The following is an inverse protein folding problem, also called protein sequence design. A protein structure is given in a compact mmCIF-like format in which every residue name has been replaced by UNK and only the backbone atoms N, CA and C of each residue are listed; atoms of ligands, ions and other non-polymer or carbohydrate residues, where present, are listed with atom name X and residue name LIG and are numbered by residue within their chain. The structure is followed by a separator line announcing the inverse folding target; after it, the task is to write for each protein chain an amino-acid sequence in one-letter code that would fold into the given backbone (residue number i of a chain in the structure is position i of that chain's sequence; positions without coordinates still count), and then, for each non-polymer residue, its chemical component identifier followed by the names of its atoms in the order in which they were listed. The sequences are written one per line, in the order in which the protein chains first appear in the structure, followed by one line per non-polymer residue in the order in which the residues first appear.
data_IF_093573933037
#
_entry.id   IF_093573933037
#
_cell.length_a   1.000
_cell.length_b   1.000
_cell.length_c   1.000
_cell.angle_alpha   90.00
_cell.angle_beta   90.00
_cell.angle_gamma   90.00
#
_symmetry.space_group_name_H-M   'P 1'
#
loop_
_entity.id
_entity.type
_entity.pdbx_description
1 polymer ?
#
# COMPACT_ATOMS: atom_id res chain seq x y z
N UNK A 1 -10.92 58.15 28.59
CA UNK A 1 -10.21 58.82 28.03
C UNK A 1 -10.74 59.23 26.80
N UNK A 2 -11.43 60.63 25.86
CA UNK A 2 -12.64 60.83 24.95
C UNK A 2 -11.33 61.21 24.25
N UNK A 3 -11.56 60.94 22.54
CA UNK A 3 -10.81 61.51 22.12
C UNK A 3 -12.10 61.76 20.79
N UNK A 4 -11.51 63.06 20.29
CA UNK A 4 -12.53 63.68 18.82
C UNK A 4 -11.56 64.06 17.69
N UNK A 5 -12.35 63.33 16.73
CA UNK A 5 -11.84 63.49 15.62
C UNK A 5 -11.62 64.87 15.51
N UNK A 6 -10.70 65.84 14.66
CA UNK A 6 -10.47 67.34 14.28
C UNK A 6 -10.86 67.19 13.57
N UNK A 7 -11.15 66.39 12.03
CA UNK A 7 -11.95 66.34 10.65
C UNK A 7 -13.51 66.37 10.86
N UNK A 8 -13.93 65.45 11.47
CA UNK A 8 -15.35 65.14 11.22
C UNK A 8 -16.18 65.20 12.82
N UNK A 9 -16.04 66.45 13.60
CA UNK A 9 -16.36 66.62 15.26
C UNK A 9 -16.89 65.05 15.83
N UNK A 10 -16.50 64.07 15.28
CA UNK A 10 -17.34 62.58 15.63
C UNK A 10 -16.12 62.38 17.34
N UNK A 11 -17.33 62.34 18.54
CA UNK A 11 -16.46 62.09 19.79
C UNK A 11 -17.07 60.78 19.97
N UNK A 12 -16.25 59.99 19.87
CA UNK A 12 -16.04 58.19 20.84
C UNK A 12 -15.36 58.44 21.94
N UNK A 13 -16.07 57.29 23.06
CA UNK A 13 -16.27 57.04 24.90
C UNK A 13 -15.39 55.88 24.30
N UNK A 14 -14.09 55.76 25.11
CA UNK A 14 -13.42 54.97 25.43
C UNK A 14 -13.88 54.53 26.44
N UNK A 15 -14.92 53.22 26.56
CA UNK A 15 -14.77 51.94 28.08
C UNK A 15 -13.54 51.77 28.60
N UNK A 16 -13.75 52.30 30.08
CA UNK A 16 -12.51 52.02 30.97
C UNK A 16 -11.93 50.06 30.59
N UNK A 17 -11.16 49.77 30.71
CA UNK A 17 -10.42 48.88 30.70
C UNK A 17 -11.27 47.91 31.55
N UNK A 18 -11.81 47.11 31.67
CA UNK A 18 -12.56 45.79 32.30
C UNK A 18 -11.16 45.09 33.32
N UNK A 19 -11.24 45.35 34.49
CA UNK A 19 -10.61 44.84 35.32
C UNK A 19 -9.91 43.21 34.89
N UNK A 20 -8.22 42.83 35.23
CA UNK A 20 -7.55 42.05 35.21
C UNK A 20 -8.29 40.69 35.63
N UNK A 21 -8.70 39.92 34.66
CA UNK A 21 -9.35 38.73 35.12
C UNK A 21 -8.85 37.74 36.31
N UNK A 22 -9.24 37.79 37.61
CA UNK A 22 -8.90 36.69 38.80
C UNK A 22 -8.02 35.84 38.20
N UNK A 23 -6.51 35.47 38.47
CA UNK A 23 -5.93 34.50 38.16
C UNK A 23 -6.83 33.29 38.25
N UNK A 24 -6.76 31.97 37.32
CA UNK A 24 -6.92 30.98 37.81
C UNK A 24 -6.20 30.12 38.85
N UNK A 25 -7.58 29.88 39.93
CA UNK A 25 -6.92 29.07 40.85
C UNK A 25 -5.80 27.99 40.08
N UNK A 26 -4.61 27.62 41.35
CA UNK A 26 -4.29 25.70 40.21
C UNK A 26 -5.27 24.82 40.25
N UNK A 27 -5.45 24.41 38.97
CA UNK A 27 -6.41 23.35 38.43
C UNK A 27 -5.31 22.36 38.92
N UNK A 28 -5.56 21.29 39.69
CA UNK A 28 -4.84 20.30 40.00
C UNK A 28 -4.32 19.68 38.45
N UNK A 29 -3.37 19.21 38.41
CA UNK A 29 -2.68 18.73 36.79
C UNK A 29 -3.80 17.34 36.94
N UNK A 30 -4.58 17.72 35.50
CA UNK A 30 -4.80 16.48 34.88
C UNK A 30 -4.44 15.64 34.53
N UNK A 31 -4.32 14.17 35.08
CA UNK A 31 -3.46 13.17 35.50
C UNK A 31 -3.15 13.47 33.82
N UNK A 32 -2.04 13.26 33.21
CA UNK A 32 -1.76 13.03 31.94
C UNK A 32 -1.99 11.55 31.28
N UNK A 33 -2.56 11.81 30.73
CA UNK A 33 -3.06 10.49 29.88
C UNK A 33 -2.14 10.03 29.59
N UNK A 34 -2.04 8.95 29.55
CA UNK A 34 -0.60 8.10 29.56
C UNK A 34 -0.39 7.67 28.08
N UNK A 35 0.87 8.89 27.67
CA UNK A 35 1.51 8.82 26.11
C UNK A 35 1.52 7.49 25.65
N UNK A 36 0.78 7.63 24.07
CA UNK A 36 0.31 6.15 23.56
C UNK A 36 1.60 5.66 23.39
N UNK A 37 1.79 4.24 23.38
CA UNK A 37 2.71 3.28 23.39
C UNK A 37 2.83 3.10 21.68
N UNK A 38 3.71 4.37 21.06
CA UNK A 38 4.20 3.89 19.64
C UNK A 38 4.74 2.76 19.51
N UNK A 39 5.05 1.96 18.62
CA UNK A 39 5.20 0.54 18.54
C UNK A 39 5.55 0.42 16.93
N UNK A 40 5.28 0.99 15.78
CA UNK A 40 5.49 0.56 14.28
C UNK A 40 5.90 2.06 14.06
N UNK A 41 7.21 1.85 13.25
CA UNK A 41 7.64 2.95 12.66
C UNK A 41 7.02 3.05 10.84
N UNK A 42 6.38 3.86 10.45
CA UNK A 42 6.41 4.02 8.79
C UNK A 42 7.40 3.63 7.84
N UNK A 43 8.02 4.31 8.06
CA UNK A 43 9.71 4.25 7.88
C UNK A 43 10.13 3.12 7.62
N UNK A 44 10.92 2.36 6.77
CA UNK A 44 11.63 1.72 6.95
C UNK A 44 11.04 0.03 6.21
N UNK A 45 11.91 -1.00 6.57
CA UNK A 45 11.57 -2.29 5.62
C UNK A 45 10.29 -2.91 6.38
N UNK A 46 9.08 -3.42 5.44
CA UNK A 46 8.50 -4.09 5.88
C UNK A 46 9.35 -6.16 6.87
N UNK A 47 8.04 -6.21 7.56
CA UNK A 47 8.21 -7.35 8.74
C UNK A 47 7.73 -8.51 8.07
N UNK A 48 6.38 -8.10 7.74
CA UNK A 48 5.46 -9.13 7.08
C UNK A 48 6.66 -9.39 5.64
N UNK A 49 6.46 -10.47 4.51
CA UNK A 49 6.65 -10.38 3.30
C UNK A 49 5.37 -11.25 2.60
N UNK A 50 5.21 -10.27 1.41
CA UNK A 50 3.76 -10.56 0.27
C UNK A 50 3.44 -11.43 0.20
N UNK A 51 4.39 -12.81 0.56
CA UNK A 51 3.28 -14.30 0.51
C UNK A 51 2.84 -14.40 1.84
N UNK A 52 3.79 -14.03 2.92
CA UNK A 52 2.86 -13.75 4.45
C UNK A 52 1.50 -13.12 4.20
N UNK A 53 1.79 -11.84 3.50
CA UNK A 53 0.33 -10.74 3.28
C UNK A 53 -0.68 -11.61 2.23
N UNK A 54 -0.11 -12.42 1.20
CA UNK A 54 -1.41 -12.90 -0.01
C UNK A 54 -1.77 -14.13 1.40
N UNK A 55 -1.21 -15.15 2.24
CA UNK A 55 -1.80 -15.89 2.89
C UNK A 55 -2.73 -15.36 3.74
N UNK A 56 -2.25 -14.33 4.40
CA UNK A 56 -2.99 -13.75 5.40
C UNK A 56 -4.39 -12.70 4.81
N UNK A 57 -4.60 -12.43 3.43
CA UNK A 57 -5.60 -12.09 2.95
C UNK A 57 -6.46 -12.92 2.60
N UNK A 58 -5.89 -13.94 2.12
CA UNK A 58 -6.53 -15.48 1.81
C UNK A 58 -6.94 -15.92 2.90
N UNK A 59 -6.87 -15.84 4.07
CA UNK A 59 -7.18 -16.50 5.06
C UNK A 59 -8.46 -15.87 5.89
N UNK A 60 -8.63 -14.33 5.49
CA UNK A 60 -9.34 -13.57 5.60
C UNK A 60 -10.88 -13.29 5.13
N UNK A 61 -10.55 -14.37 3.76
CA UNK A 61 -11.15 -14.23 2.55
C UNK A 61 -11.36 -12.89 2.20
N UNK A 62 -10.39 -12.64 1.95
CA UNK A 62 -10.52 -11.17 1.34
C UNK A 62 -10.84 -11.44 -0.28
N UNK A 63 -11.66 -10.17 -0.98
CA UNK A 63 -11.67 -10.31 -2.31
C UNK A 63 -10.58 -10.43 -3.12
N UNK A 64 -10.55 -11.37 -3.98
CA UNK A 64 -9.48 -11.35 -4.96
C UNK A 64 -8.33 -10.90 -5.60
N UNK A 65 -9.27 -9.36 -5.89
CA UNK A 65 -8.63 -7.93 -6.28
C UNK A 65 -7.85 -7.73 -5.16
N UNK A 66 -7.78 -7.58 -3.75
CA UNK A 66 -6.93 -6.98 -2.54
C UNK A 66 -6.12 -8.03 -2.56
N UNK A 67 -6.04 -9.71 -2.74
CA UNK A 67 -4.73 -10.70 -2.94
C UNK A 67 -3.97 -10.41 -4.05
N UNK A 68 -4.61 -10.07 -4.87
CA UNK A 68 -3.71 -10.01 -6.53
C UNK A 68 -2.60 -8.73 -6.30
N UNK A 69 -3.09 -7.53 -5.80
CA UNK A 69 -2.22 -6.63 -5.52
C UNK A 69 -1.85 -6.33 -4.64
N UNK A 70 -1.13 -7.25 -3.78
CA UNK A 70 -0.37 -7.65 -2.91
C UNK A 70 1.07 -7.27 -2.89
N UNK A 71 1.29 -7.79 -3.96
CA UNK A 71 2.39 -7.90 -4.94
C UNK A 71 3.03 -6.62 -5.04
N UNK A 72 2.08 -5.90 -5.77
CA UNK A 72 2.22 -4.11 -6.15
C UNK A 72 2.47 -3.29 -4.97
N UNK A 73 2.26 -3.49 -3.31
CA UNK A 73 2.86 -2.97 -1.98
C UNK A 73 3.90 -3.13 -1.77
N UNK A 74 4.48 -4.20 -2.18
CA UNK A 74 6.03 -4.12 -1.78
C UNK A 74 7.09 -3.85 -2.41
N UNK A 75 6.67 -3.93 -3.80
CA UNK A 75 7.06 -2.83 -4.83
C UNK A 75 7.03 -1.76 -4.83
N UNK A 76 6.12 -0.88 -3.73
CA UNK A 76 6.01 0.41 -4.13
C UNK A 76 7.02 0.59 -2.47
N UNK A 77 6.86 0.01 -1.78
CA UNK A 77 7.86 -0.09 -0.28
C UNK A 77 9.05 -0.21 -0.88
N UNK A 78 9.66 -0.85 -1.45
CA UNK A 78 10.72 -1.22 -1.94
C UNK A 78 11.24 0.55 -2.80
N UNK A 79 10.67 0.96 -3.49
CA UNK A 79 10.70 2.07 -3.85
C UNK A 79 10.33 3.17 -2.72
N UNK A 80 9.52 3.04 -2.49
CA UNK A 80 9.75 4.62 -1.17
C UNK A 80 10.44 4.84 0.14
N UNK A 81 11.16 3.18 0.24
CA UNK A 81 11.30 2.82 1.69
C UNK A 81 10.42 3.04 3.05
N UNK A 82 9.17 2.82 2.68
CA UNK A 82 8.12 2.74 3.48
C UNK A 82 7.64 1.18 3.58
N UNK A 83 6.81 0.96 4.93
CA UNK A 83 6.49 -0.03 5.03
C UNK A 83 5.50 -0.49 4.32
N UNK A 84 5.32 -1.32 3.48
CA UNK A 84 4.42 -2.15 2.96
C UNK A 84 3.45 -2.98 3.35
N UNK A 85 3.50 -3.72 4.25
CA UNK A 85 2.55 -4.56 5.54
C UNK A 85 1.76 -3.32 6.26
N UNK A 86 2.38 -2.31 6.86
CA UNK A 86 1.30 -1.30 7.02
C UNK A 86 0.53 -1.01 6.19
N UNK A 87 1.07 -0.21 4.86
CA UNK A 87 -0.13 0.15 3.81
C UNK A 87 -0.85 -0.61 3.57
N UNK A 88 -0.37 -1.91 3.43
CA UNK A 88 -1.32 -2.94 2.95
C UNK A 88 -2.38 -3.17 4.19
N UNK A 89 -1.94 -3.26 5.16
CA UNK A 89 -3.24 -3.34 6.55
C UNK A 89 -4.23 -2.55 6.43
N UNK A 90 -3.49 -1.30 6.54
CA UNK A 90 -4.40 -0.19 5.78
C UNK A 90 -5.35 0.04 5.13
N UNK A 91 -4.71 -0.39 3.70
CA UNK A 91 -5.80 -0.72 2.67
C UNK A 91 -6.75 -2.00 3.34
N UNK A 92 -6.29 -2.88 3.67
CA UNK A 92 -7.41 -3.73 3.79
C UNK A 92 -8.24 -3.30 4.90
N UNK A 93 -8.50 -2.13 6.19
CA UNK A 93 -9.20 -1.40 6.56
C UNK A 93 -9.94 -0.22 5.74
N UNK A 94 -9.64 0.18 5.35
CA UNK A 94 -10.03 0.96 4.23
C UNK A 94 -11.09 0.62 2.96
N UNK A 95 -10.92 -0.84 2.23
CA UNK A 95 -11.58 -1.37 1.86
C UNK A 95 -12.52 -2.34 2.13
N UNK A 96 -12.19 -3.11 3.47
CA UNK A 96 -12.70 -4.30 3.99
C UNK A 96 -12.14 -5.58 3.36
N UNK A 97 -11.18 -5.48 2.66
CA UNK A 97 -10.24 -6.78 2.22
C UNK A 97 -10.78 -6.43 0.53
N UNK A 98 -10.93 -5.54 0.21
CA UNK A 98 -10.63 -5.20 -1.37
C UNK A 98 -12.25 -5.40 -2.17
N UNK A 99 -13.89 -6.00 -0.83
CA UNK A 99 -14.85 -5.60 -1.04
C UNK A 99 -15.58 -4.19 -1.33
N UNK A 100 -15.27 -3.33 -0.60
CA UNK A 100 -15.30 -1.80 -1.09
C UNK A 100 -16.80 -1.69 -0.60
N UNK A 101 -17.16 -1.65 0.84
CA UNK A 101 -18.40 -1.28 1.24
C UNK A 101 -18.92 -0.67 1.75
N UNK A 102 -18.28 0.73 1.33
CA UNK A 102 -18.05 2.25 2.04
C UNK A 102 -18.57 2.79 1.09
N UNK A 103 -18.07 4.37 0.58
CA UNK A 103 -18.62 5.33 -0.61
C UNK A 103 -17.46 5.12 -1.34
N UNK A 104 -16.31 4.34 -1.19
CA UNK A 104 -15.31 4.29 -2.63
C UNK A 104 -15.64 3.38 -3.47
N UNK A 105 -16.11 2.65 -4.13
CA UNK A 105 -16.42 1.63 -5.17
C UNK A 105 -14.74 1.41 -5.88
N UNK A 106 -15.01 -0.31 -6.31
CA UNK A 106 -13.64 -1.33 -7.12
C UNK A 106 -13.38 -0.18 -7.75
N UNK A 107 -14.17 0.49 -8.64
CA UNK A 107 -14.02 1.48 -10.04
C UNK A 107 -12.85 1.87 -9.62
N UNK A 108 -12.74 2.71 -9.03
CA UNK A 108 -11.89 3.92 -8.53
C UNK A 108 -10.37 3.90 -7.86
N UNK A 109 -10.03 2.41 -8.10
CA UNK A 109 -9.03 1.52 -7.33
C UNK A 109 -8.37 2.55 -5.88
N UNK A 110 -9.20 3.38 -6.05
CA UNK A 110 -9.03 3.92 -4.34
C UNK A 110 -8.66 2.91 -2.97
N UNK A 111 -7.24 2.48 -2.71
CA UNK A 111 -7.37 1.36 -1.70
C UNK A 111 -7.01 2.43 -0.44
N UNK A 112 -7.07 3.68 -0.38
CA UNK A 112 -6.84 4.43 1.08
C UNK A 112 -7.58 5.25 0.99
N UNK A 113 -8.89 5.37 0.41
CA UNK A 113 -9.94 6.48 0.80
C UNK A 113 -9.80 7.92 0.65
N UNK A 114 -8.68 8.01 -0.66
CA UNK A 114 -7.92 9.27 -0.47
C UNK A 114 -9.00 10.32 -1.17
N UNK A 115 -9.12 11.51 -0.68
CA UNK A 115 -10.31 12.34 -0.97
C UNK A 115 -10.23 13.19 -1.98
N UNK A 116 -10.24 13.50 -2.81
CA UNK A 116 -10.17 14.27 -4.05
C UNK A 116 -9.74 15.70 -3.18
N UNK A 117 -9.26 16.71 -4.06
CA UNK A 117 -9.01 17.77 -3.62
C UNK A 117 -9.70 18.97 -2.53
N UNK A 118 -10.93 19.25 -2.79
CA UNK A 118 -11.83 20.07 -2.69
C UNK A 118 -12.80 19.16 -2.64
N UNK A 119 -13.40 18.10 -1.33
CA UNK A 119 -14.19 17.06 -1.02
C UNK A 119 -15.11 18.01 -0.51
N UNK A 120 -16.88 17.94 -0.97
CA UNK A 120 -17.85 18.99 -0.09
C UNK A 120 -18.49 17.64 0.51
N UNK A 121 -18.07 16.62 0.93
CA UNK A 121 -18.77 15.39 2.24
C UNK A 121 -17.70 14.23 1.60
N UNK A 122 -18.92 12.90 1.48
CA UNK A 122 -18.45 11.53 1.69
C UNK A 122 -19.24 11.23 0.44
N UNK A 123 -19.42 11.33 -0.02
CA UNK A 123 -20.20 11.07 -1.11
C UNK A 123 -18.70 10.38 -2.37
N UNK A 124 -19.18 8.76 -3.03
CA UNK A 124 -18.57 8.28 -3.99
C UNK A 124 -17.39 9.38 -4.50
N UNK A 125 -18.33 10.63 -5.42
CA UNK A 125 -17.21 11.96 -6.27
C UNK A 125 -16.35 13.00 -5.47
N UNK A 126 -16.12 12.43 -4.47
CA UNK A 126 -15.62 13.35 -3.22
C UNK A 126 -13.99 12.56 -2.70
N UNK A 127 -14.14 11.35 -3.84
CA UNK A 127 -12.63 10.52 -3.82
C UNK A 127 -11.69 10.55 -5.05
N UNK A 128 -10.48 10.06 -4.83
CA UNK A 128 -9.91 10.19 -6.35
C UNK A 128 -10.14 8.86 -6.88
N UNK A 129 -10.30 8.94 -8.03
CA UNK A 129 -9.87 7.65 -9.09
C UNK A 129 -8.85 7.84 -9.66
N UNK A 130 -8.18 6.25 -9.77
CA UNK A 130 -7.08 6.28 -9.99
C UNK A 130 -7.37 5.40 -11.40
N UNK A 131 -6.86 5.02 -12.96
CA UNK A 131 -7.08 4.49 -13.71
C UNK A 131 -6.32 2.83 -13.73
N UNK A 132 -6.06 2.64 -12.87
CA UNK A 132 -5.04 1.00 -12.96
C UNK A 132 -5.16 0.88 -11.51
N UNK A 133 -5.64 0.00 -11.01
CA UNK A 133 -4.99 -1.08 -9.80
C UNK A 133 -4.13 -0.61 -8.68
N UNK A 134 -2.41 -0.41 -9.66
CA UNK A 134 -1.61 -0.18 -9.59
C UNK A 134 -1.21 0.89 -9.00
N UNK A 135 -1.88 2.09 -9.82
CA UNK A 135 -1.75 3.72 -9.62
C UNK A 135 -2.57 4.34 -8.49
N UNK A 136 -2.91 3.35 -7.85
CA UNK A 136 -3.96 3.57 -6.83
C UNK A 136 -3.15 3.34 -5.94
N UNK A 137 -2.65 1.89 -5.76
CA UNK A 137 -1.33 1.73 -4.77
C UNK A 137 -0.09 2.79 -4.73
N UNK A 138 0.33 3.66 -6.11
CA UNK A 138 1.46 4.70 -6.04
C UNK A 138 0.90 5.73 -4.97
N UNK A 139 -0.89 5.86 -5.63
CA UNK A 139 -0.99 6.78 -5.11
C UNK A 139 -1.24 7.00 -3.43
N UNK A 140 -1.76 5.84 -3.21
CA UNK A 140 -1.64 5.45 -1.35
C UNK A 140 -0.08 5.57 -1.20
N UNK A 141 0.80 5.41 -1.33
CA UNK A 141 2.22 5.49 -0.82
C UNK A 141 2.47 6.94 -1.40
N UNK A 142 2.35 7.70 -2.39
CA UNK A 142 2.69 9.16 -2.62
C UNK A 142 1.88 9.70 -1.27
N UNK A 143 0.23 9.85 -0.93
CA UNK A 143 0.05 10.18 0.20
C UNK A 143 0.65 9.77 1.35
N UNK A 144 0.76 8.65 1.76
CA UNK A 144 1.88 8.73 2.68
C UNK A 144 3.04 9.33 2.71
N UNK A 145 3.61 9.30 1.69
CA UNK A 145 4.98 10.36 1.22
C UNK A 145 4.63 11.56 2.23
N UNK A 146 3.66 12.35 1.68
CA UNK A 146 3.00 13.54 2.63
C UNK A 146 3.16 13.77 4.03
N UNK A 147 2.38 12.72 4.61
CA UNK A 147 2.80 12.56 6.00
C UNK A 147 3.97 12.38 7.30
N UNK A 148 5.02 11.79 6.17
CA UNK A 148 5.95 10.86 6.83
C UNK A 148 7.29 11.94 6.12
N UNK A 149 7.07 12.30 5.03
CA UNK A 149 8.33 13.74 4.55
C UNK A 149 9.23 12.86 3.39
N UNK A 150 8.83 12.15 2.89
CA UNK A 150 9.30 10.71 1.94
C UNK A 150 9.50 11.67 0.75
N UNK A 151 9.47 11.57 -0.56
CA UNK A 151 9.51 11.79 -2.02
C UNK A 151 8.73 10.90 -2.72
N UNK A 152 7.52 11.35 -3.34
CA UNK A 152 6.79 10.76 -3.83
C UNK A 152 7.31 10.07 -5.18
N UNK A 153 6.85 8.71 -5.63
CA UNK A 153 6.58 8.28 -6.98
C UNK A 153 5.91 9.03 -8.24
N UNK A 154 6.62 9.54 -9.22
CA UNK A 154 5.63 10.24 -10.89
C UNK A 154 5.09 11.58 -9.95
N UNK A 155 3.85 11.97 -10.93
CA UNK A 155 3.13 13.06 -10.31
C UNK A 155 2.28 12.38 -9.36
N UNK A 156 1.51 13.65 -8.43
CA UNK A 156 0.90 12.96 -7.52
C UNK A 156 0.00 13.06 -7.35
N UNK A 157 -1.34 12.34 -6.92
CA UNK A 157 -3.07 13.17 -7.41
C UNK A 157 -3.05 14.53 -6.44
N UNK A 158 -4.40 15.40 -6.65
CA UNK A 158 -4.17 16.54 -6.03
C UNK A 158 -4.08 16.81 -4.83
N UNK A 159 -5.02 15.51 -4.16
CA UNK A 159 -5.27 15.85 -2.56
C UNK A 159 -4.03 15.51 -2.10
N UNK A 160 -2.58 15.09 -2.42
CA UNK A 160 -1.20 15.31 -2.37
C UNK A 160 -0.21 16.18 -1.05
N UNK A 161 -0.80 16.81 -2.31
CA UNK A 161 -0.80 18.57 -2.32
C UNK A 161 -1.29 19.49 -0.96
N UNK A 162 -2.73 19.08 -0.84
CA UNK A 162 -2.95 19.37 0.39
C UNK A 162 -2.72 18.57 1.73
N UNK A 163 -2.30 17.50 1.86
CA UNK A 163 -1.84 17.20 3.10
C UNK A 163 -0.46 17.57 3.26
N UNK A 164 0.44 17.89 2.53
CA UNK A 164 1.81 18.39 2.00
C UNK A 164 1.75 19.77 3.06
N UNK A 165 0.57 20.65 2.54
CA UNK A 165 0.04 21.88 3.13
C UNK A 165 -0.39 22.17 4.70
N UNK A 166 -0.38 21.17 5.50
CA UNK A 166 -0.28 20.85 6.62
C UNK A 166 0.80 21.06 7.20
N UNK A 167 0.20 21.83 8.99
CA UNK A 167 1.07 21.80 9.43
C UNK A 167 2.37 20.58 10.54
N UNK A 168 1.93 19.44 10.55
CA UNK A 168 2.41 18.31 10.63
C UNK A 168 3.17 18.04 9.45
N UNK A 169 3.03 17.97 8.58
CA UNK A 169 3.29 17.36 6.84
C UNK A 169 4.99 17.07 7.05
N UNK A 170 5.09 15.97 7.07
CA UNK A 170 6.31 15.20 7.79
C UNK A 170 7.58 15.13 8.68
N UNK A 171 6.30 15.15 9.40
CA UNK A 171 6.54 14.79 10.89
C UNK A 171 5.78 13.87 11.36
N UNK A 172 5.09 12.75 10.55
CA UNK A 172 4.49 11.47 10.81
C UNK A 172 5.60 10.00 11.10
N UNK A 173 5.94 9.70 11.78
CA UNK A 173 6.99 8.17 12.13
C UNK A 173 6.24 7.24 12.77
N UNK A 174 5.13 7.31 13.44
CA UNK A 174 4.65 5.87 13.86
C UNK A 174 3.47 5.63 13.01
N UNK A 175 2.45 4.44 12.99
CA UNK A 175 1.43 3.91 12.99
C UNK A 175 0.05 4.54 13.23
N UNK A 176 0.25 4.88 14.64
CA UNK A 176 -0.17 5.29 15.70
C UNK A 176 -0.88 6.51 15.43
N UNK A 177 0.16 7.65 15.14
CA UNK A 177 0.01 8.91 14.73
C UNK A 177 -0.74 9.33 13.62
N UNK A 178 -1.02 8.47 12.91
CA UNK A 178 -2.83 8.56 11.39
C UNK A 178 -3.60 8.47 12.55
N UNK A 179 -3.98 8.03 13.82
CA UNK A 179 -5.10 8.65 14.20
C UNK A 179 -5.62 10.10 14.51
N UNK A 180 -6.42 10.57 14.00
CA UNK A 180 -6.57 12.27 14.19
C UNK A 180 -5.88 13.29 12.61
N UNK A 181 -5.29 12.36 11.84
CA UNK A 181 -4.48 12.88 10.63
C UNK A 181 -5.23 12.13 9.78
N UNK A 182 -5.05 11.12 9.37
CA UNK A 182 -5.39 10.44 8.13
C UNK A 182 -7.22 10.41 8.60
N UNK A 183 -7.89 9.93 9.38
CA UNK A 183 -8.73 9.58 9.37
C UNK A 183 -9.28 10.76 10.80
N UNK A 184 -10.35 11.32 11.19
CA UNK A 184 -10.71 11.80 11.98
C UNK A 184 -10.78 11.11 13.56
N UNK A 185 -11.14 9.71 13.17
CA UNK A 185 -10.75 9.28 14.86
C UNK A 185 -9.79 8.94 15.08
N UNK A 186 -9.68 8.92 16.77
CA UNK A 186 -8.90 8.88 17.20
C UNK A 186 -8.36 7.23 17.78
N UNK A 187 -8.91 6.33 17.12
CA UNK A 187 -8.56 5.02 17.36
C UNK A 187 -8.74 4.21 15.87
N UNK A 188 -8.15 5.17 14.84
CA UNK A 188 -8.25 4.79 13.59
C UNK A 188 -6.92 3.56 13.43
N UNK A 189 -5.75 3.95 14.16
CA UNK A 189 -4.70 2.95 14.02
C UNK A 189 -4.94 1.61 14.67
N UNK A 190 -5.70 1.20 15.86
CA UNK A 190 -6.06 0.28 16.78
C UNK A 190 -6.17 -1.06 15.33
N UNK A 191 -7.37 -0.72 14.28
CA UNK A 191 -7.91 -1.60 13.53
C UNK A 191 -6.42 -2.33 12.73
N UNK A 192 -5.61 -0.80 12.43
CA UNK A 192 -4.86 -1.19 11.16
C UNK A 192 -3.38 -2.31 11.73
N UNK A 193 -3.13 -1.70 13.12
CA UNK A 193 -2.38 -2.79 14.11
C UNK A 193 -2.83 -4.14 14.08
N UNK A 194 -3.86 -4.25 14.40
CA UNK A 194 -4.37 -5.72 14.67
C UNK A 194 -4.15 -6.42 13.33
N UNK A 195 -4.42 -5.86 12.12
CA UNK A 195 -4.27 -6.64 10.84
C UNK A 195 -2.91 -6.44 10.29
N UNK A 196 -1.63 -5.83 10.82
CA UNK A 196 -0.46 -6.41 11.02
C UNK A 196 -0.15 -7.09 11.54
N UNK A 197 -0.54 -7.32 12.76
CA UNK A 197 0.02 -8.27 13.34
C UNK A 197 -0.41 -9.69 13.47
N UNK A 198 -1.94 -9.77 12.86
CA UNK A 198 -2.10 -10.77 12.48
C UNK A 198 -1.57 -10.95 11.07
N UNK A 199 -1.22 -10.55 10.19
CA UNK A 199 -0.04 -10.51 9.01
C UNK A 199 1.56 -11.41 9.30
N UNK A 200 1.37 -10.37 10.47
CA UNK A 200 3.00 -10.74 10.56
C UNK A 200 2.77 -12.06 11.45
N UNK A 201 1.57 -12.28 12.22
CA UNK A 201 2.00 -13.89 12.48
C UNK A 201 1.31 -14.85 11.52
N UNK A 202 1.03 -14.73 10.90
CA UNK A 202 0.73 -15.78 9.52
C UNK A 202 2.12 -16.49 8.79
N UNK A 203 2.18 -18.03 8.94
CA UNK A 203 3.04 -18.69 8.48
C UNK A 203 3.09 -18.04 7.51
N UNK A 204 4.97 -17.82 7.05
CA UNK A 204 5.02 -18.01 5.16
C UNK A 204 4.67 -19.23 4.80
N UNK A 205 3.86 -19.45 3.86
CA UNK A 205 3.47 -20.62 3.09
C UNK A 205 4.93 -21.23 2.62
N UNK A 206 4.75 -22.81 2.71
CA UNK A 206 5.76 -23.24 1.99
C UNK A 206 6.45 -23.29 0.77
N UNK A 207 7.32 -23.17 0.29
CA UNK A 207 7.59 -22.78 -1.48
C UNK A 207 6.94 -23.79 -2.19
N UNK A 208 6.82 -23.74 -2.59
CA UNK A 208 5.87 -24.90 -3.75
C UNK A 208 6.90 -25.70 -4.29
N UNK A 209 6.37 -27.01 -4.49
CA UNK A 209 7.62 -27.70 -5.01
C UNK A 209 7.78 -26.83 -6.68
N UNK A 210 9.20 -26.93 -6.78
CA UNK A 210 9.05 -26.32 -7.97
C UNK A 210 8.65 -27.22 -9.46
N UNK A 211 7.89 -26.61 -10.34
CA UNK A 211 7.60 -27.37 -11.24
C UNK A 211 8.38 -28.29 -11.73
N UNK A 212 8.49 -29.49 -11.78
CA UNK A 212 8.91 -31.00 -12.36
C UNK A 212 9.62 -30.10 -13.96
N UNK A 213 10.59 -30.19 -13.86
CA UNK A 213 11.06 -29.90 -15.69
C UNK A 213 10.45 -29.87 -16.58
N UNK A 214 9.91 -29.11 -17.13
CA UNK A 214 9.03 -29.49 -17.94
C UNK A 214 9.68 -30.70 -19.31
N UNK A 215 9.51 -31.38 -19.19
CA UNK A 215 10.06 -32.53 -20.59
C UNK A 215 10.42 -31.91 -21.39
N UNK A 216 11.84 -31.80 -21.44
CA UNK A 216 12.61 -31.19 -22.58
C UNK A 216 12.28 -31.28 -23.35
N UNK A 217 11.02 -30.56 -24.52
CA UNK A 217 10.51 -31.03 -26.04
C UNK A 217 11.53 -31.55 -26.77
N UNK A 218 11.61 -32.92 -27.11
CA UNK A 218 12.47 -33.29 -27.92
C UNK A 218 13.48 -32.24 -28.92
N UNK A 219 14.10 -32.04 -29.20
CA UNK A 219 14.62 -31.11 -29.85
C UNK A 219 15.11 -31.64 -31.60
N UNK A 220 13.12 -31.24 -32.15
CA UNK A 220 13.14 -31.02 -33.31
C UNK A 220 13.91 -30.41 -34.18
N UNK A 221 14.94 -30.41 -34.86
CA UNK A 221 16.25 -29.99 -35.76
C UNK A 221 15.01 -29.61 -36.86
N UNK A 222 15.16 -28.49 -37.25
CA UNK A 222 13.81 -27.77 -38.63
C UNK A 222 14.76 -28.81 -39.90
N UNK A 223 13.92 -29.33 -40.22
CA UNK A 223 14.56 -30.24 -41.32
C UNK A 223 14.47 -29.53 -42.58
N UNK A 224 14.00 -28.13 -42.83
CA UNK A 224 13.87 -27.54 -44.12
C UNK A 224 15.22 -26.41 -43.80
N UNK A 225 15.72 -26.33 -42.25
CA UNK A 225 16.93 -25.15 -42.20
C UNK A 225 17.88 -25.31 -43.31
N UNK A 226 17.76 -24.12 -44.51
CA UNK A 226 18.90 -24.38 -45.13
C UNK A 226 20.70 -24.11 -44.99
N UNK A 227 20.95 -24.02 -43.66
CA UNK A 227 21.85 -24.39 -42.94
C UNK A 227 22.12 -25.04 -42.71
N UNK A 228 21.93 -26.40 -42.44
CA UNK A 228 21.92 -28.09 -42.49
C UNK A 228 22.83 -28.49 -43.19
N UNK A 229 24.05 -28.42 -43.00
CA UNK A 229 25.23 -29.28 -43.76
C UNK A 229 25.03 -30.45 -43.99
N UNK A 230 24.82 -31.08 -45.05
CA UNK A 230 24.59 -32.54 -45.29
C UNK A 230 25.09 -33.76 -44.27
N UNK A 231 26.49 -33.52 -43.98
CA UNK A 231 26.99 -34.32 -43.30
C UNK A 231 26.72 -34.39 -41.93
N UNK A 232 26.19 -33.10 -41.51
CA UNK A 232 25.41 -33.13 -39.96
C UNK A 232 24.19 -34.20 -39.71
N UNK A 233 23.63 -33.55 -41.06
CA UNK A 233 22.28 -34.56 -41.18
C UNK A 233 21.92 -36.20 -41.25
N UNK A 234 23.17 -36.86 -41.77
CA UNK A 234 23.25 -37.67 -42.10
C UNK A 234 23.88 -38.52 -40.16
N UNK A 235 24.46 -37.58 -39.54
CA UNK A 235 25.16 -38.08 -38.16
C UNK A 235 23.97 -37.27 -37.12
N UNK A 236 22.55 -36.57 -37.58
CA UNK A 236 21.80 -36.49 -36.33
C UNK A 236 20.84 -37.87 -36.93
N UNK A 237 20.89 -38.11 -38.05
CA UNK A 237 19.73 -38.94 -38.52
C UNK A 237 20.00 -40.26 -37.79
N UNK A 238 21.36 -40.82 -37.36
CA UNK A 238 21.92 -42.31 -36.80
C UNK A 238 21.63 -41.98 -35.47
N UNK A 239 22.10 -39.73 -34.43
CA UNK A 239 21.47 -40.78 -33.48
C UNK A 239 20.48 -40.57 -32.80
N UNK A 240 19.18 -40.24 -33.82
CA UNK A 240 17.79 -40.45 -33.94
C UNK A 240 17.17 -41.86 -34.17
N UNK A 241 17.89 -42.48 -34.79
CA UNK A 241 17.53 -43.86 -35.31
C UNK A 241 18.06 -44.94 -33.99
N UNK A 242 19.16 -44.28 -33.17
CA UNK A 242 19.89 -45.18 -32.23
C UNK A 242 19.00 -44.75 -30.78
N UNK A 243 18.62 -43.59 -30.85
CA UNK A 243 17.44 -43.34 -29.71
C UNK A 243 16.06 -43.98 -29.82
N UNK A 244 15.63 -44.22 -31.11
CA UNK A 244 14.30 -44.86 -31.36
C UNK A 244 14.71 -46.44 -31.21
N UNK A 245 15.95 -47.09 -31.32
CA UNK A 245 16.05 -48.31 -30.94
C UNK A 245 16.37 -48.88 -29.66
N UNK A 246 16.91 -48.21 -29.21
CA UNK A 246 17.12 -47.62 -27.77
C UNK A 246 15.90 -47.74 -26.54
N UNK A 247 15.13 -46.70 -26.91
CA UNK A 247 13.62 -46.72 -26.38
C UNK A 247 13.04 -48.33 -26.59
N UNK A 248 12.68 -48.74 -27.94
CA UNK A 248 11.97 -49.73 -28.39
C UNK A 248 11.98 -50.78 -27.98
N UNK A 249 13.69 -50.95 -27.64
CA UNK A 249 14.60 -52.46 -27.01
C UNK A 249 14.87 -52.14 -25.43
N UNK A 250 14.01 -50.59 -24.70
CA UNK A 250 13.68 -50.76 -23.29
C UNK A 250 12.38 -50.77 -23.15
N UNK A 251 11.18 -50.92 -24.12
CA UNK A 251 10.05 -51.18 -24.26
C UNK A 251 9.81 -52.61 -24.40
N UNK A 252 10.44 -53.46 -25.22
CA UNK A 252 10.45 -54.88 -25.25
C UNK A 252 11.63 -55.68 -23.80
N UNK A 253 12.27 -54.98 -23.23
CA UNK A 253 12.35 -55.59 -21.98
C UNK A 253 12.26 -55.40 -20.98
N UNK A 254 11.10 -54.14 -20.63
CA UNK A 254 10.31 -53.74 -19.24
C UNK A 254 9.39 -54.09 -19.49
N UNK A 255 8.79 -55.38 -20.52
CA UNK A 255 7.44 -56.24 -20.53
C UNK A 255 7.52 -57.19 -19.61
N UNK A 256 8.26 -57.71 -18.67
CA UNK A 256 8.45 -58.68 -17.64
C UNK A 256 7.92 -58.56 -16.46
#
# INVERSE_FOLDING_TARGET
IELQNVETGETTKIQNAKTKPAEPKPVDPKPEEPKPKYKYEIIGKSVATSKQAIQWAKNRKAHQRFIDIAHTYWVYGDLTGLCADILYAQAAHETNFGKFTGAVIPEQNNWAGIKIKNPTGDARDDHEHFELPEEGVRGHFNHMCAYVGARPIGEPHDRYYVALSTDWAGEVKYLEELSGKWAPSTTYHTKIVQFLEEMIATPEPEPEPEPAPEPEDPFVPDLDDPKLETNTFLELLKVIIDAIVKWITKLIKGGK
#
